data_IF_588896301806
#
_entry.id   IF_588896301806
#
_cell.length_a   1.000
_cell.length_b   1.000
_cell.length_c   1.000
_cell.angle_alpha   90.00
_cell.angle_beta   90.00
_cell.angle_gamma   90.00
#
_symmetry.space_group_name_H-M   'P 1'
#
loop_
_entity.id
_entity.type
_entity.pdbx_description
1 polymer ?
#
# COMPACT_ATOMS: atom_id res chain seq x y z
N UNK A 1 4.27 -60.94 -75.52
CA UNK A 1 4.03 -60.85 -74.24
C UNK A 1 4.80 -60.16 -73.50
N UNK A 2 4.19 -58.72 -73.14
CA UNK A 2 4.65 -57.68 -71.92
C UNK A 2 3.48 -57.21 -70.84
N UNK A 3 4.00 -57.57 -69.69
CA UNK A 3 2.99 -57.51 -68.66
C UNK A 3 3.53 -55.72 -68.11
N UNK A 4 2.61 -55.22 -68.28
CA UNK A 4 2.79 -53.83 -67.84
C UNK A 4 2.42 -53.80 -66.23
N UNK A 5 3.14 -53.62 -65.28
CA UNK A 5 2.75 -53.61 -63.82
C UNK A 5 2.29 -52.38 -63.77
N UNK A 6 1.36 -52.46 -63.34
CA UNK A 6 0.06 -50.73 -62.89
C UNK A 6 0.78 -50.35 -61.10
N UNK A 7 1.59 -49.40 -61.07
CA UNK A 7 2.24 -48.72 -59.80
C UNK A 7 0.49 -47.96 -58.99
N UNK A 8 0.48 -48.61 -58.16
CA UNK A 8 -0.58 -47.69 -57.27
C UNK A 8 0.12 -47.33 -56.46
N UNK A 9 -0.03 -45.58 -56.20
CA UNK A 9 0.78 -45.12 -55.41
C UNK A 9 -0.77 -44.60 -54.54
N UNK A 10 -0.52 -44.87 -53.05
CA UNK A 10 -1.64 -44.69 -52.33
C UNK A 10 -1.15 -43.27 -51.36
N UNK A 11 -1.77 -41.87 -51.90
CA UNK A 11 -1.14 -41.00 -51.26
C UNK A 11 -2.15 -40.98 -49.67
N UNK A 12 -1.02 -41.50 -48.65
CA UNK A 12 -1.72 -40.99 -47.39
C UNK A 12 -2.02 -39.55 -46.68
N UNK A 13 -3.18 -38.78 -46.60
CA UNK A 13 -3.42 -37.50 -46.50
C UNK A 13 -3.28 -37.61 -45.04
N UNK A 14 -2.32 -37.41 -44.22
CA UNK A 14 -2.07 -37.20 -42.29
C UNK A 14 -3.06 -36.19 -42.38
N UNK A 15 -3.94 -35.85 -41.85
CA UNK A 15 -4.96 -34.93 -41.29
C UNK A 15 -4.50 -34.64 -40.16
N UNK A 16 -4.06 -33.19 -39.93
CA UNK A 16 -3.49 -32.75 -38.50
C UNK A 16 -4.66 -32.30 -37.86
N UNK A 17 -5.39 -32.90 -36.92
CA UNK A 17 -6.19 -32.27 -36.28
C UNK A 17 -5.58 -31.64 -35.21
N UNK A 18 -5.65 -29.99 -35.67
CA UNK A 18 -4.77 -29.11 -34.63
C UNK A 18 -5.78 -28.96 -33.46
N UNK A 19 -5.61 -29.54 -32.00
CA UNK A 19 -6.29 -29.18 -30.89
C UNK A 19 -5.89 -28.39 -30.15
N UNK A 20 -6.91 -27.41 -30.94
CA UNK A 20 -6.95 -26.13 -29.97
C UNK A 20 -7.45 -26.47 -28.67
N UNK A 21 -5.86 -26.54 -27.69
CA UNK A 21 -6.47 -26.56 -26.26
C UNK A 21 -6.59 -25.08 -25.66
N UNK A 22 -8.04 -25.29 -25.32
CA UNK A 22 -8.50 -23.77 -24.63
C UNK A 22 -7.53 -23.46 -23.82
N UNK A 23 -6.83 -22.01 -24.24
CA UNK A 23 -6.44 -21.53 -22.93
C UNK A 23 -7.35 -20.87 -21.91
N UNK A 24 -7.21 -21.95 -20.92
CA UNK A 24 -7.58 -21.63 -19.52
C UNK A 24 -6.84 -20.56 -19.35
N UNK A 25 -7.51 -19.55 -19.01
CA UNK A 25 -6.45 -18.29 -18.02
C UNK A 25 -6.63 -19.26 -16.64
N UNK A 26 -5.74 -18.89 -16.21
CA UNK A 26 -4.88 -19.47 -14.90
C UNK A 26 -5.24 -18.18 -13.87
N UNK A 27 -5.96 -17.70 -14.00
CA UNK A 27 -6.42 -17.19 -12.22
C UNK A 27 -5.23 -17.70 -11.30
N UNK A 28 -4.26 -16.25 -11.78
CA UNK A 28 -3.36 -16.49 -10.66
C UNK A 28 -3.69 -16.05 -9.37
N UNK A 29 -3.62 -17.41 -8.35
CA UNK A 29 -4.06 -16.94 -7.11
C UNK A 29 -2.87 -15.96 -6.60
N UNK A 30 -3.83 -15.76 -4.89
CA UNK A 30 -3.47 -14.37 -4.42
C UNK A 30 -1.42 -14.30 -4.21
N UNK A 31 -0.87 -13.78 -4.32
CA UNK A 31 0.57 -14.22 -3.70
C UNK A 31 1.32 -12.86 -2.99
N UNK A 32 0.81 -11.99 -3.41
CA UNK A 32 1.19 -11.16 -1.93
C UNK A 32 0.20 -9.98 -1.53
N UNK A 33 0.08 -9.38 -0.24
CA UNK A 33 -0.60 -8.69 0.77
C UNK A 33 0.13 -7.64 1.04
N UNK A 34 -0.48 -6.14 0.62
CA UNK A 34 0.16 -5.14 0.90
C UNK A 34 -0.65 -4.29 2.09
N UNK A 35 -0.46 -3.99 3.42
CA UNK A 35 -0.77 -2.92 3.98
C UNK A 35 -0.30 -1.64 4.27
N UNK A 36 -0.90 -0.32 4.57
CA UNK A 36 -0.23 0.94 4.16
C UNK A 36 -1.33 1.60 5.30
N UNK A 37 -0.86 2.11 5.95
CA UNK A 37 0.26 2.53 6.90
C UNK A 37 0.63 1.13 7.44
N UNK A 38 2.00 0.92 7.12
CA UNK A 38 2.66 -0.46 7.87
C UNK A 38 1.99 0.22 9.64
N UNK A 39 2.13 1.25 10.14
CA UNK A 39 1.85 1.26 11.48
C UNK A 39 1.14 2.34 11.79
N UNK A 40 0.08 2.25 12.26
CA UNK A 40 -1.55 2.71 12.18
C UNK A 40 -2.08 2.73 13.79
N UNK A 41 -2.49 4.08 14.23
CA UNK A 41 -3.39 4.32 15.22
C UNK A 41 -4.53 3.46 15.27
N UNK A 42 -5.56 2.75 17.08
CA UNK A 42 -6.58 2.85 16.64
C UNK A 42 -7.38 3.88 16.14
N UNK A 43 -8.71 3.26 15.48
CA UNK A 43 -9.87 4.28 14.87
C UNK A 43 -9.16 4.91 13.53
N UNK A 44 -7.88 4.10 13.29
CA UNK A 44 -7.16 4.78 11.97
C UNK A 44 -7.68 3.43 10.29
N UNK A 45 -7.36 4.70 9.64
CA UNK A 45 -7.83 4.17 8.08
C UNK A 45 -6.61 2.86 7.88
N UNK A 46 -6.89 1.60 7.44
CA UNK A 46 -5.90 0.99 6.34
C UNK A 46 -6.11 0.54 5.31
N UNK A 47 -5.37 1.22 4.21
CA UNK A 47 -5.92 0.56 2.84
C UNK A 47 -4.58 -0.87 2.97
N UNK A 48 -5.23 -1.89 2.14
CA UNK A 48 -5.03 -3.21 2.15
C UNK A 48 -5.03 -3.94 0.64
N UNK A 49 -3.60 -3.80 -0.02
CA UNK A 49 -3.94 -3.99 -1.29
C UNK A 49 -3.40 -5.94 -1.44
N UNK A 50 -3.58 -6.25 -2.79
CA UNK A 50 -3.82 -8.33 -2.64
C UNK A 50 -3.67 -7.98 -4.02
N UNK A 51 -2.29 -8.68 -4.78
CA UNK A 51 -2.01 -9.48 -5.68
C UNK A 51 -2.50 -10.69 -6.60
N UNK A 52 -2.72 -10.84 -7.19
CA UNK A 52 -3.79 -11.77 -7.54
C UNK A 52 -5.03 -11.72 -8.52
N UNK A 53 -5.20 -12.06 -9.86
CA UNK A 53 -6.66 -11.88 -10.32
C UNK A 53 -7.76 -12.79 -9.75
N UNK A 54 -7.07 -13.83 -9.03
CA UNK A 54 -8.47 -14.45 -8.36
C UNK A 54 -9.08 -13.16 -7.09
N UNK A 55 -8.64 -12.07 -7.04
CA UNK A 55 -8.65 -11.04 -6.20
C UNK A 55 -9.87 -9.93 -6.77
N UNK A 56 -9.68 -10.24 -7.91
CA UNK A 56 -10.66 -9.33 -8.90
C UNK A 56 -11.92 -9.12 -9.09
N UNK A 57 -12.61 -10.61 -9.25
CA UNK A 57 -13.68 -10.81 -8.99
C UNK A 57 -14.83 -10.64 -7.67
N UNK A 58 -14.63 -10.38 -6.95
CA UNK A 58 -14.47 -10.34 -5.63
C UNK A 58 -13.90 -11.28 -4.41
N UNK A 59 -13.07 -10.83 -3.10
CA UNK A 59 -12.61 -11.22 -2.15
C UNK A 59 -13.06 -10.30 -0.82
N UNK A 60 -12.51 -11.12 0.10
CA UNK A 60 -12.28 -10.20 1.35
C UNK A 60 -10.88 -10.39 2.14
N UNK A 61 -10.51 -9.13 3.02
CA UNK A 61 -9.56 -9.36 3.89
C UNK A 61 -10.06 -9.49 5.10
N UNK A 62 -9.77 -10.03 5.97
CA UNK A 62 -9.89 -10.46 7.72
C UNK A 62 -8.60 -10.27 8.38
N UNK A 63 -9.01 -9.80 9.44
CA UNK A 63 -7.96 -9.74 10.55
C UNK A 63 -8.77 -9.33 11.87
N UNK A 64 -7.89 -9.97 13.21
CA UNK A 64 -8.93 -9.54 14.56
C UNK A 64 -8.96 -7.92 14.94
N UNK A 65 -8.21 -6.96 14.35
CA UNK A 65 -7.99 -5.60 14.40
C UNK A 65 -8.85 -4.93 13.46
N UNK A 66 -9.62 -5.21 12.46
CA UNK A 66 -11.00 -4.52 11.95
C UNK A 66 -11.99 -5.41 11.23
N UNK A 67 -13.11 -5.15 11.07
CA UNK A 67 -14.31 -5.68 10.78
C UNK A 67 -13.46 -6.01 8.78
N UNK A 68 -14.52 -7.29 8.47
CA UNK A 68 -14.16 -7.86 7.55
C UNK A 68 -14.43 -6.76 6.23
N UNK A 69 -13.18 -6.41 5.61
CA UNK A 69 -13.39 -5.33 4.67
C UNK A 69 -13.32 -6.42 2.88
N UNK A 70 -14.04 -5.94 1.95
CA UNK A 70 -14.23 -6.31 0.88
C UNK A 70 -13.22 -5.54 -0.24
N UNK A 71 -12.92 -6.69 -0.98
CA UNK A 71 -11.45 -6.47 -1.82
C UNK A 71 -12.47 -5.62 -3.37
N UNK A 72 -12.24 -5.23 -3.91
CA UNK A 72 -12.47 -4.39 -4.80
C UNK A 72 -10.92 -4.11 -6.32
N UNK A 73 -11.69 -3.91 -7.33
CA UNK A 73 -10.83 -4.23 -8.61
C UNK A 73 -9.93 -3.25 -8.88
N UNK A 74 -8.73 -2.92 -8.89
CA UNK A 74 -8.03 -1.84 -9.25
C UNK A 74 -7.95 -1.51 -11.02
N UNK A 75 -8.58 -1.00 -11.66
CA UNK A 75 -8.89 -0.68 -12.68
C UNK A 75 -6.96 -0.75 -13.89
N UNK A 76 -7.01 -1.63 -14.35
CA UNK A 76 -5.98 -1.86 -15.28
C UNK A 76 -4.83 -2.62 -14.58
N UNK A 77 -4.90 -3.45 -13.60
CA UNK A 77 -4.01 -4.28 -13.31
C UNK A 77 -4.59 -5.85 -12.72
N UNK A 78 -4.11 -6.31 -12.04
CA UNK A 78 -4.13 -7.85 -11.39
C UNK A 78 -4.76 -7.78 -9.56
N UNK A 79 -4.75 -6.86 -9.29
CA UNK A 79 -4.82 -6.17 -8.26
C UNK A 79 -6.01 -5.94 -7.60
N UNK A 80 -6.40 -5.93 -5.99
CA UNK A 80 -7.51 -5.80 -5.23
C UNK A 80 -6.86 -5.02 -4.31
N UNK A 81 -8.15 -4.04 -3.97
CA UNK A 81 -7.41 -3.42 -3.07
C UNK A 81 -8.80 -2.95 -1.55
N UNK A 82 -8.78 -3.04 -0.59
CA UNK A 82 -9.68 -2.81 0.39
C UNK A 82 -9.17 -1.37 1.41
N UNK A 83 -10.49 -0.55 2.03
CA UNK A 83 -10.30 0.16 2.84
C UNK A 83 -10.37 -0.44 4.37
N UNK A 84 -10.10 -0.59 5.15
CA UNK A 84 -10.63 -1.12 6.32
C UNK A 84 -10.49 -0.01 7.57
N UNK A 85 -10.99 -0.01 8.65
CA UNK A 85 -11.11 0.86 9.85
C UNK A 85 -10.45 -0.03 10.93
N UNK A 86 -9.63 0.24 11.70
CA UNK A 86 -9.23 -0.29 13.04
C UNK A 86 -9.96 -0.27 14.06
N UNK A 87 -10.46 -1.10 14.96
CA UNK A 87 -11.36 -0.88 16.06
C UNK A 87 -10.86 -0.04 16.71
N UNK A 88 -11.57 0.67 17.40
CA UNK A 88 -10.65 1.93 18.45
C UNK A 88 -10.22 0.94 20.20
N UNK A 89 -10.47 0.08 20.25
CA UNK A 89 -10.34 -0.86 21.61
C UNK A 89 -9.22 -2.05 21.01
N UNK A 90 -8.66 -1.84 19.85
CA UNK A 90 -7.45 -2.96 19.48
C UNK A 90 -7.07 -2.83 20.41
N UNK A 91 -5.86 -3.53 20.74
CA UNK A 91 -4.62 -3.64 21.88
C UNK A 91 -3.56 -3.41 20.66
N UNK A 92 -2.55 -2.61 21.29
CA UNK A 92 -0.98 -2.27 20.46
C UNK A 92 -0.60 -3.71 20.12
N UNK A 93 0.32 -3.85 18.99
CA UNK A 93 0.68 -4.95 18.74
C UNK A 93 0.80 -5.31 17.33
N UNK A 94 1.64 -6.05 16.67
CA UNK A 94 1.30 -6.64 15.11
C UNK A 94 0.33 -7.52 14.91
N UNK A 95 0.12 -7.20 13.56
CA UNK A 95 -1.49 -7.80 13.45
C UNK A 95 -1.35 -8.65 12.29
N UNK A 96 -1.98 -9.93 11.66
CA UNK A 96 -1.78 -10.73 10.25
C UNK A 96 -2.78 -9.98 10.06
N UNK A 97 -2.77 -10.25 8.60
CA UNK A 97 -3.87 -9.83 7.31
C UNK A 97 -4.18 -11.40 6.53
N UNK A 98 -5.29 -11.82 6.66
CA UNK A 98 -6.01 -13.04 5.45
C UNK A 98 -6.45 -12.68 4.66
N UNK A 99 -6.16 -13.13 3.49
CA UNK A 99 -7.07 -12.76 2.29
C UNK A 99 -8.13 -14.08 1.86
N UNK A 100 -9.07 -13.70 1.33
CA UNK A 100 -9.82 -14.92 0.75
C UNK A 100 -10.41 -13.99 -0.79
N UNK A 101 -10.11 -15.20 -1.69
CA UNK A 101 -9.64 -14.78 -3.45
C UNK A 101 -10.31 -16.03 -4.00
N UNK A 102 -11.33 -15.99 -4.53
CA UNK A 102 -11.48 -17.41 -5.79
C UNK A 102 -11.36 -18.60 -5.14
N UNK A 103 -12.08 -18.62 -4.02
CA UNK A 103 -11.59 -19.97 -2.75
C UNK A 103 -10.50 -20.19 -2.27
N UNK A 104 -9.22 -19.22 -2.06
CA UNK A 104 -7.86 -19.68 -2.22
C UNK A 104 -7.73 -18.38 -0.90
N UNK A 105 -6.83 -18.96 0.12
CA UNK A 105 -6.51 -18.12 1.24
C UNK A 105 -5.80 -17.93 1.14
N UNK A 106 -5.00 -16.34 1.50
CA UNK A 106 -3.35 -16.26 1.79
C UNK A 106 -3.08 -15.77 3.18
N UNK A 107 -2.48 -15.90 3.33
CA UNK A 107 -2.01 -14.99 5.66
C UNK A 107 -0.60 -14.45 5.08
N UNK A 108 -0.51 -13.26 5.45
CA UNK A 108 0.60 -12.31 5.83
C UNK A 108 0.77 -12.42 6.79
N UNK A 109 1.85 -12.80 8.09
CA UNK A 109 1.79 -12.58 9.35
C UNK A 109 2.77 -10.96 9.51
N UNK A 110 2.25 -10.46 10.82
CA UNK A 110 2.70 -9.02 11.45
C UNK A 110 2.35 -8.33 9.86
N UNK A 111 1.26 -8.25 9.02
CA UNK A 111 1.19 -7.30 8.21
C UNK A 111 0.96 -5.70 8.43
N UNK A 112 0.86 -5.67 9.75
CA UNK A 112 1.02 -3.79 10.11
C UNK A 112 1.15 -4.00 11.93
N UNK A 113 1.18 -2.85 12.47
CA UNK A 113 1.74 -2.26 13.81
C UNK A 113 0.47 -1.59 13.88
N UNK A 114 -0.92 -1.85 15.25
CA UNK A 114 -1.60 -1.15 15.98
C UNK A 114 -0.64 -0.53 17.45
N UNK A 115 -0.90 0.94 17.00
CA UNK A 115 0.38 1.46 18.10
C UNK A 115 -1.20 2.06 18.99
N UNK A 116 -0.83 3.04 20.33
CA UNK A 116 -2.01 3.79 21.16
C UNK A 116 -1.89 5.29 20.97
N UNK A 117 -2.92 5.83 20.39
CA UNK A 117 -2.85 6.88 19.42
C UNK A 117 -2.32 7.28 18.18
N UNK A 118 -2.62 8.33 17.57
CA UNK A 118 -1.96 9.35 16.61
C UNK A 118 -0.39 8.75 17.33
N UNK A 119 0.30 8.87 16.01
CA UNK A 119 1.83 9.15 15.94
C UNK A 119 1.44 11.15 16.02
N UNK A 120 1.78 11.78 16.96
CA UNK A 120 1.65 13.22 16.92
C UNK A 120 3.08 13.39 15.96
N UNK A 121 3.14 13.58 14.69
CA UNK A 121 4.23 13.86 13.85
C UNK A 121 4.13 15.12 14.12
N UNK A 122 5.94 15.37 14.66
CA UNK A 122 6.71 16.75 15.12
C UNK A 122 6.42 17.88 14.13
N UNK A 123 5.09 18.15 13.63
CA UNK A 123 5.38 19.60 12.74
C UNK A 123 4.10 20.13 13.48
N UNK A 124 4.76 20.92 14.56
CA UNK A 124 4.01 21.94 15.65
C UNK A 124 2.26 22.66 15.01
N UNK A 125 1.72 22.41 15.69
CA UNK A 125 0.41 22.58 15.76
C UNK A 125 -0.48 21.85 16.84
N UNK A 126 -0.66 21.62 17.76
CA UNK A 126 -0.83 21.31 19.04
C UNK A 126 -2.51 22.30 18.82
N UNK A 127 -3.38 22.06 18.34
CA UNK A 127 -4.74 23.02 18.09
C UNK A 127 -4.80 22.39 19.62
N UNK A 128 -4.76 21.90 20.49
CA UNK A 128 -5.42 21.82 21.75
C UNK A 128 -4.78 21.97 22.88
N UNK A 129 -3.83 21.63 23.01
CA UNK A 129 -2.85 22.84 24.39
C UNK A 129 -2.11 23.49 23.76
N UNK A 130 -2.50 24.65 24.26
CA UNK A 130 -1.71 26.23 24.31
C UNK A 130 0.02 25.84 24.21
N UNK A 131 0.77 26.60 23.80
CA UNK A 131 1.77 26.39 23.85
C UNK A 131 2.50 26.81 24.99
N UNK A 132 3.42 25.57 25.81
CA UNK A 132 3.52 25.34 27.00
C UNK A 132 4.26 26.72 27.19
N UNK A 133 4.54 26.95 28.67
CA UNK A 133 5.31 28.45 29.12
C UNK A 133 6.74 27.99 29.09
N UNK A 134 7.15 26.96 28.49
CA UNK A 134 8.41 26.38 28.67
C UNK A 134 9.15 26.37 26.65
N UNK A 135 7.49 26.23 25.97
CA UNK A 135 7.60 26.70 24.11
C UNK A 135 7.56 28.42 24.24
N UNK A 136 7.09 28.75 24.75
CA UNK A 136 6.73 29.90 24.94
C UNK A 136 8.45 30.81 24.73
N UNK A 137 8.77 30.64 25.85
CA UNK A 137 10.40 30.95 27.01
C UNK A 137 11.69 30.58 25.01
N UNK A 138 11.32 29.46 25.03
CA UNK A 138 12.03 29.13 23.75
C UNK A 138 11.84 29.76 22.51
N UNK A 139 11.12 30.06 21.96
CA UNK A 139 10.43 30.80 20.77
C UNK A 139 10.91 32.59 20.90
N UNK A 140 10.35 32.72 21.96
CA UNK A 140 11.05 34.92 22.78
C UNK A 140 11.99 34.80 22.52
N UNK A 141 13.24 33.76 23.22
CA UNK A 141 13.98 33.67 23.21
C UNK A 141 15.29 34.00 21.93
N UNK A 142 14.33 33.12 20.90
CA UNK A 142 15.25 33.04 19.88
C UNK A 142 14.89 34.45 18.62
N UNK A 143 13.87 35.07 18.84
CA UNK A 143 13.19 36.23 18.18
C UNK A 143 14.39 37.33 18.70
N UNK A 144 14.07 37.47 20.23
CA UNK A 144 14.97 38.69 20.70
C UNK A 144 15.91 38.75 20.22
N UNK A 145 16.97 37.52 20.03
CA UNK A 145 18.01 37.17 19.95
C UNK A 145 18.40 37.83 18.26
N UNK A 146 17.28 37.32 17.48
CA UNK A 146 17.73 37.44 16.53
C UNK A 146 17.49 39.23 15.45
N UNK A 147 16.60 40.07 16.73
CA UNK A 147 16.27 41.15 16.71
C UNK A 147 17.47 42.30 17.23
N UNK A 148 17.99 41.40 17.76
CA UNK A 148 19.18 42.47 18.79
C UNK A 148 20.65 42.36 17.82
N UNK A 149 20.39 41.37 17.63
CA UNK A 149 21.93 40.67 16.21
C UNK A 149 21.47 41.63 15.30
N UNK A 150 20.34 41.47 14.64
CA UNK A 150 20.04 42.64 13.34
C UNK A 150 19.91 43.56 13.38
N UNK A 151 19.93 44.14 15.15
CA UNK A 151 19.83 45.61 14.70
C UNK A 151 21.17 45.91 14.91
N UNK A 152 22.35 45.45 15.55
CA UNK A 152 23.45 45.78 16.07
C UNK A 152 24.01 45.36 14.99
N UNK A 153 24.06 44.35 13.71
CA UNK A 153 24.86 44.25 12.48
C UNK A 153 24.49 45.05 11.52
N UNK A 154 23.55 45.89 11.89
CA UNK A 154 22.68 46.52 10.73
C UNK A 154 23.06 48.08 10.82
N UNK A 155 23.39 48.54 12.35
CA UNK A 155 24.00 50.05 12.78
C UNK A 155 25.18 50.00 12.11
N UNK A 156 26.23 48.75 12.70
CA UNK A 156 27.73 48.69 12.11
C UNK A 156 27.68 48.66 10.68
N UNK A 157 26.89 48.01 9.79
CA UNK A 157 27.11 48.19 8.58
C UNK A 157 26.94 49.95 8.38
N UNK A 158 25.97 50.78 8.71
CA UNK A 158 25.64 51.66 8.44
C UNK A 158 26.87 52.68 8.83
N UNK A 159 27.88 52.85 10.12
CA UNK A 159 28.67 53.35 10.19
C UNK A 159 29.83 53.54 9.68
N UNK A 160 29.96 52.13 8.96
CA UNK A 160 30.65 52.02 7.89
C UNK A 160 31.10 52.98 6.38
N UNK A 161 29.55 52.70 5.97
CA UNK A 161 29.31 53.59 4.81
C UNK A 161 29.27 55.31 5.01
N UNK A 162 29.96 55.68 6.10
CA UNK A 162 29.61 56.99 6.43
C UNK A 162 31.22 57.64 6.17
N UNK A 163 32.28 56.71 5.73
CA UNK A 163 33.82 57.46 5.64
C UNK A 163 33.94 57.45 4.39
#
# INVERSE_FOLDING_TARGET
MRTTRALVAAAAAVGVVGLAAPTASAWADPTNIVAMPSVIPRGGHLTVTVDGSSCQSGGKVTSPAFPDAELHSIPGGTSASATATIHSHTRPGAYDITAHCGGKTLVRPAAFTVIHGGVRGGIGGSTHTGATGTDMVIGGALVTAAVVGGGVFWMRRRAENRI
#
